data_IF_386731906992
#
_entry.id   IF_386731906992
#
_cell.length_a   1.000
_cell.length_b   1.000
_cell.length_c   1.000
_cell.angle_alpha   90.00
_cell.angle_beta   90.00
_cell.angle_gamma   90.00
#
_symmetry.space_group_name_H-M   'P 1'
#
loop_
_entity.id
_entity.type
_entity.pdbx_description
1 polymer ?
#
# COMPACT_ATOMS: atom_id res chain seq x y z
N UNK A 1 15.19 -11.86 23.80
CA UNK A 1 15.56 -11.16 22.48
C UNK A 1 14.58 -10.59 22.00
N UNK A 2 14.11 -9.67 21.30
CA UNK A 2 13.38 -8.94 20.60
C UNK A 2 13.23 -9.35 19.16
N UNK A 3 12.39 -10.62 18.49
CA UNK A 3 12.17 -10.87 17.04
C UNK A 3 12.16 -10.01 15.87
N UNK A 4 13.04 -9.98 14.72
CA UNK A 4 13.30 -9.01 13.98
C UNK A 4 11.86 -8.79 13.02
N UNK A 5 11.15 -7.81 12.88
CA UNK A 5 10.29 -8.07 12.23
C UNK A 5 10.53 -7.43 10.58
N UNK A 6 10.47 -8.55 9.99
CA UNK A 6 10.53 -8.80 8.62
C UNK A 6 9.76 -8.44 7.80
N UNK A 7 8.71 -7.80 7.68
CA UNK A 7 7.46 -7.31 6.78
C UNK A 7 5.94 -6.94 8.02
N UNK A 8 5.55 -5.84 7.38
CA UNK A 8 4.40 -5.31 7.72
C UNK A 8 3.23 -5.13 7.38
N UNK A 9 2.27 -5.27 7.40
CA UNK A 9 1.11 -4.40 6.59
C UNK A 9 0.05 -4.03 6.60
N UNK A 10 -0.08 -2.68 6.24
CA UNK A 10 -1.52 -2.08 6.44
C UNK A 10 -2.07 -2.40 5.10
N UNK A 11 -3.35 -2.76 5.36
CA UNK A 11 -4.68 -3.69 4.77
C UNK A 11 -5.98 -2.64 5.02
N UNK A 12 -6.65 -2.07 3.60
CA UNK A 12 -7.37 -1.14 3.77
C UNK A 12 -8.23 -1.96 2.70
N UNK A 13 -9.35 -1.91 3.08
CA UNK A 13 -10.81 -1.56 1.93
C UNK A 13 -10.86 -0.03 1.61
N UNK A 14 -10.73 0.36 0.37
CA UNK A 14 -11.42 1.73 -0.46
C UNK A 14 -12.34 1.79 -1.29
N UNK A 15 -14.00 2.45 -0.12
CA UNK A 15 -14.87 2.62 -0.38
C UNK A 15 -14.66 3.90 -0.48
N UNK A 16 -16.15 4.23 -1.24
CA UNK A 16 -16.27 5.56 -1.26
C UNK A 16 -16.20 7.35 -0.70
N UNK A 17 -15.40 6.74 0.93
CA UNK A 17 -15.19 7.57 1.70
C UNK A 17 -13.65 7.50 2.08
N UNK A 18 -13.15 6.08 2.15
CA UNK A 18 -12.11 6.19 2.41
C UNK A 18 -10.54 6.71 1.70
N UNK A 19 -10.58 7.97 1.39
CA UNK A 19 -9.36 8.89 0.98
C UNK A 19 -7.96 8.70 1.79
N UNK A 20 -8.93 9.90 2.62
CA UNK A 20 -7.92 10.46 3.85
C UNK A 20 -7.34 9.63 5.12
N UNK A 21 -8.12 7.93 4.84
CA UNK A 21 -7.20 7.35 5.63
C UNK A 21 -5.91 6.59 4.87
N UNK A 22 -6.22 6.25 3.92
CA UNK A 22 -5.37 5.58 2.91
C UNK A 22 -3.67 6.55 3.15
N UNK A 23 -4.24 7.56 2.80
CA UNK A 23 -3.00 8.99 3.25
C UNK A 23 -2.42 8.44 4.36
N UNK A 24 -3.41 8.84 5.24
CA UNK A 24 -2.89 8.40 6.70
C UNK A 24 -2.21 7.40 6.99
N UNK A 25 -2.23 6.31 6.40
CA UNK A 25 -1.09 4.61 6.25
C UNK A 25 -0.18 5.52 5.57
N UNK A 26 0.57 5.87 4.14
CA UNK A 26 1.35 6.27 4.09
C UNK A 26 2.42 7.35 4.97
N UNK A 27 1.24 8.09 5.20
CA UNK A 27 2.19 9.01 6.38
C UNK A 27 2.97 8.20 7.83
N UNK A 28 1.75 7.52 7.96
CA UNK A 28 2.79 6.51 9.27
C UNK A 28 3.50 5.32 8.71
N UNK A 29 3.75 4.77 7.76
CA UNK A 29 4.67 3.93 6.89
C UNK A 29 5.89 4.84 6.80
N UNK A 30 5.48 6.45 6.08
CA UNK A 30 7.00 6.92 6.35
C UNK A 30 7.54 7.18 7.39
N UNK A 31 6.66 7.31 8.67
CA UNK A 31 6.88 7.82 10.12
C UNK A 31 7.84 6.27 10.42
N UNK A 32 7.20 5.51 10.26
CA UNK A 32 8.18 4.01 10.89
C UNK A 32 9.26 3.60 9.81
N UNK A 33 9.38 4.30 8.67
CA UNK A 33 10.56 3.42 8.46
C UNK A 33 11.39 4.98 8.56
N UNK A 34 11.40 6.25 8.72
CA UNK A 34 12.26 7.30 9.37
C UNK A 34 12.78 7.00 10.72
N UNK A 35 11.18 6.15 11.51
CA UNK A 35 12.29 6.61 13.20
C UNK A 35 12.69 5.24 13.64
N UNK A 36 12.15 3.87 12.58
CA UNK A 36 12.89 2.65 13.27
C UNK A 36 13.98 2.43 11.81
N UNK A 37 15.12 2.37 12.62
CA UNK A 37 16.06 1.79 11.83
C UNK A 37 16.24 0.32 11.65
N UNK A 38 15.33 -0.49 10.78
CA UNK A 38 14.86 -1.53 10.52
C UNK A 38 14.89 -2.05 9.58
N UNK A 39 15.08 -3.34 8.84
CA UNK A 39 15.04 -3.58 7.77
C UNK A 39 13.61 -4.14 7.33
N UNK A 40 12.80 -4.05 8.01
CA UNK A 40 11.37 -3.94 7.39
C UNK A 40 10.78 -4.28 5.92
N UNK A 41 10.31 -4.78 5.43
CA UNK A 41 9.33 -4.28 4.27
C UNK A 41 7.98 -3.86 5.19
N UNK A 42 7.88 -3.02 4.00
CA UNK A 42 6.15 -2.18 3.89
C UNK A 42 5.69 -2.34 3.37
N UNK A 43 4.22 -2.94 3.77
CA UNK A 43 3.12 -3.21 2.27
C UNK A 43 2.12 -2.71 2.46
N UNK A 44 1.71 -1.68 1.68
CA UNK A 44 0.24 -1.11 1.77
C UNK A 44 -0.89 -2.03 0.78
N UNK A 45 -1.43 -2.45 1.38
CA UNK A 45 -2.54 -3.60 0.55
C UNK A 45 -3.91 -3.18 0.45
N UNK A 46 -4.53 -2.73 -0.69
CA UNK A 46 -5.71 -2.03 -0.76
C UNK A 46 -6.63 -2.48 -1.66
N UNK A 47 -7.82 -2.74 -1.35
CA UNK A 47 -8.65 -3.79 -1.99
C UNK A 47 -9.67 -2.36 -2.45
N UNK A 48 -10.17 -2.05 -3.82
CA UNK A 48 -10.79 -1.25 -4.50
C UNK A 48 -11.80 -1.66 -5.20
N UNK A 49 -12.90 -0.83 -4.58
CA UNK A 49 -14.65 -1.03 -4.57
C UNK A 49 -14.78 -1.74 -5.94
N UNK A 50 -14.04 -0.41 -6.92
CA UNK A 50 -14.54 -0.89 -8.64
C UNK A 50 -12.83 -0.37 -8.97
N UNK A 51 -12.80 -0.52 -10.52
CA UNK A 51 -11.45 -0.76 -11.49
C UNK A 51 -11.38 1.28 -11.54
N UNK A 52 -9.71 0.98 -11.36
CA UNK A 52 -9.29 2.58 -11.10
C UNK A 52 -7.75 2.27 -12.32
N UNK A 53 -7.82 3.56 -13.13
CA UNK A 53 -6.64 3.23 -14.15
C UNK A 53 -5.37 3.71 -13.93
N UNK A 54 -5.31 4.35 -12.20
CA UNK A 54 -3.93 4.24 -11.37
C UNK A 54 -4.70 3.98 -10.17
N UNK A 55 -4.30 3.01 -9.80
CA UNK A 55 -4.59 2.07 -8.59
C UNK A 55 -3.69 2.23 -7.44
N UNK A 56 -2.42 2.84 -8.14
CA UNK A 56 -1.65 3.09 -6.97
C UNK A 56 -1.44 4.68 -5.82
N UNK A 57 -1.22 4.56 -4.66
CA UNK A 57 -1.86 5.45 -3.76
C UNK A 57 -0.36 6.52 -3.95
N UNK A 58 0.55 6.09 -3.68
CA UNK A 58 2.17 6.34 -3.65
C UNK A 58 2.69 7.35 -4.85
N UNK A 59 3.02 8.68 -4.62
CA UNK A 59 3.19 9.49 -5.77
C UNK A 59 4.74 9.50 -6.32
N UNK A 60 4.91 9.58 -7.40
CA UNK A 60 6.67 9.42 -7.98
C UNK A 60 7.59 10.23 -6.87
N UNK A 61 7.22 10.89 -6.07
CA UNK A 61 8.21 11.56 -5.29
C UNK A 61 8.30 10.92 -4.24
N UNK A 62 7.49 10.37 -3.33
CA UNK A 62 7.41 9.12 -2.52
C UNK A 62 8.26 8.10 -2.45
N UNK A 63 7.94 7.14 -4.31
CA UNK A 63 8.31 6.43 -4.67
C UNK A 63 10.33 6.33 -4.89
N UNK A 64 10.48 7.42 -5.78
CA UNK A 64 11.73 7.10 -5.88
C UNK A 64 12.29 8.45 -4.64
N UNK A 65 11.95 8.22 -3.22
CA UNK A 65 12.45 8.61 -2.34
C UNK A 65 12.52 7.94 -1.35
N UNK A 66 11.89 7.83 -0.22
CA UNK A 66 12.04 7.39 1.49
C UNK A 66 11.21 6.03 1.02
N UNK A 67 10.13 5.86 0.02
CA UNK A 67 9.76 4.42 -0.41
C UNK A 67 10.91 3.13 -1.02
N UNK A 68 11.39 3.92 -1.75
CA UNK A 68 12.41 3.27 -2.46
C UNK A 68 13.26 2.16 -1.96
N UNK A 69 13.25 0.86 -2.22
CA UNK A 69 13.31 -0.76 -1.45
C UNK A 69 12.51 -0.87 -0.02
N UNK A 70 11.85 -0.16 0.34
CA UNK A 70 10.98 -0.28 1.38
C UNK A 70 9.82 -0.27 1.19
N UNK A 71 8.83 0.09 0.29
CA UNK A 71 7.50 0.23 0.24
C UNK A 71 7.50 -1.19 -1.10
N UNK A 72 6.21 -1.83 -1.05
CA UNK A 72 5.51 -2.42 -1.70
C UNK A 72 3.80 -1.93 -1.61
N UNK A 73 3.31 -1.76 -2.70
CA UNK A 73 1.82 -1.73 -2.80
C UNK A 73 1.00 -3.22 -3.76
N UNK A 74 0.42 -3.28 -3.07
CA UNK A 74 -0.55 -4.90 -3.27
C UNK A 74 -2.03 -3.68 -3.93
N UNK A 75 -2.83 -4.22 -4.83
CA UNK A 75 -3.54 -3.55 -5.44
C UNK A 75 -4.23 -4.77 -5.97
N UNK A 76 -5.84 -4.81 -5.06
CA UNK A 76 -6.92 -5.79 -5.69
C UNK A 76 -8.22 -4.88 -6.24
N UNK A 77 -9.07 -5.02 -7.17
CA UNK A 77 -10.11 -4.33 -7.20
C UNK A 77 -11.29 -5.25 -8.28
N UNK A 78 -12.42 -5.54 -7.91
CA UNK A 78 -13.52 -6.34 -8.38
C UNK A 78 -13.24 -5.74 -10.09
N UNK A 79 -13.95 -6.70 -11.01
CA UNK A 79 -14.14 -7.02 -11.99
C UNK A 79 -15.62 -6.94 -12.43
N UNK A 80 -15.77 -5.49 -13.06
CA UNK A 80 -17.39 -4.63 -13.19
C UNK A 80 -17.90 -5.09 -13.92
N UNK A 81 -16.90 -6.32 -14.99
CA UNK A 81 -17.75 -6.52 -15.93
C UNK A 81 -17.74 -8.12 -15.72
N UNK A 82 -17.08 -8.86 -14.55
CA UNK A 82 -17.31 -10.19 -14.25
C UNK A 82 -17.92 -10.43 -12.42
N UNK A 83 -18.70 -10.44 -12.09
CA UNK A 83 -19.20 -10.37 -11.08
C UNK A 83 -18.80 -11.02 -9.74
N UNK A 84 -17.74 -12.19 -10.09
CA UNK A 84 -16.61 -12.87 -9.31
C UNK A 84 -15.33 -12.51 -9.32
N UNK A 85 -14.80 -11.51 -10.08
CA UNK A 85 -13.46 -12.06 -10.38
C UNK A 85 -12.59 -10.50 -9.84
N UNK A 86 -10.77 -10.96 -9.51
CA UNK A 86 -11.08 -9.67 -8.92
C UNK A 86 -9.41 -9.28 -9.66
N UNK A 87 -8.78 -8.52 -9.97
CA UNK A 87 -8.09 -8.15 -10.62
C UNK A 87 -6.48 -7.52 -9.48
N UNK A 88 -5.90 -8.43 -9.73
CA UNK A 88 -4.55 -7.98 -8.85
C UNK A 88 -3.36 -7.34 -9.23
N UNK A 89 -2.97 -6.22 -8.51
CA UNK A 89 -1.49 -5.68 -9.10
C UNK A 89 -0.34 -5.20 -8.24
N UNK A 90 0.61 -5.35 -8.17
CA UNK A 90 1.74 -5.14 -7.31
C UNK A 90 2.60 -4.35 -7.96
N UNK A 91 2.94 -3.46 -6.88
CA UNK A 91 4.20 -2.49 -7.34
C UNK A 91 4.94 -2.28 -6.23
N UNK A 92 5.77 -2.91 -6.09
CA UNK A 92 7.23 -2.41 -5.57
C UNK A 92 8.54 -1.50 -6.28
N UNK A 93 8.72 -0.62 -5.28
CA UNK A 93 9.85 1.01 -5.30
C UNK A 93 11.43 0.55 -5.31
#
# INVERSE_FOLDING_TARGET
HIEEVVVAFEFKFKDKYEFNTIVADADKIYNYIKRINNNCQYVMAIIHEKYWENPFWLTKKQTNNWAKGRVTELVASYNDEITEEMNFLSKGY
#
